data_IF_295502210345
#
_entry.id   IF_295502210345
#
_cell.length_a   1.000
_cell.length_b   1.000
_cell.length_c   1.000
_cell.angle_alpha   90.00
_cell.angle_beta   90.00
_cell.angle_gamma   90.00
#
_symmetry.space_group_name_H-M   'P 1'
#
loop_
_entity.id
_entity.type
_entity.pdbx_description
1 polymer ?
#
# COMPACT_ATOMS: atom_id res chain seq x y z
N UNK A 1 -17.20 -31.98 -64.62
CA UNK A 1 -17.42 -32.88 -63.32
C UNK A 1 -16.14 -32.45 -62.56
N UNK A 2 -15.06 -33.17 -63.77
CA UNK A 2 -13.66 -33.43 -62.77
C UNK A 2 -12.90 -32.30 -62.18
N UNK A 3 -13.21 -31.36 -62.85
CA UNK A 3 -12.76 -29.81 -62.69
C UNK A 3 -13.24 -29.37 -61.61
N UNK A 4 -14.68 -29.32 -61.16
CA UNK A 4 -15.10 -28.89 -60.08
C UNK A 4 -15.03 -29.60 -59.02
N UNK A 5 -14.94 -31.40 -58.67
CA UNK A 5 -14.48 -32.20 -57.83
C UNK A 5 -12.95 -31.41 -57.03
N UNK A 6 -11.99 -31.47 -59.07
CA UNK A 6 -10.41 -30.83 -57.95
C UNK A 6 -10.68 -29.41 -57.60
N UNK A 7 -10.98 -28.49 -57.53
CA UNK A 7 -11.62 -27.43 -57.05
C UNK A 7 -11.90 -27.60 -55.30
N UNK A 8 -13.14 -28.30 -55.19
CA UNK A 8 -13.87 -28.43 -53.94
C UNK A 8 -12.79 -28.91 -52.87
N UNK A 9 -12.12 -29.96 -53.60
CA UNK A 9 -10.98 -30.51 -52.49
C UNK A 9 -9.87 -29.65 -52.38
N UNK A 10 -9.09 -28.57 -53.01
CA UNK A 10 -8.71 -27.62 -53.25
C UNK A 10 -9.07 -26.77 -51.98
N UNK A 11 -10.20 -26.42 -51.92
CA UNK A 11 -10.89 -25.58 -51.17
C UNK A 11 -10.65 -26.34 -50.03
N UNK A 12 -11.34 -27.50 -50.17
CA UNK A 12 -11.30 -28.59 -48.43
C UNK A 12 -9.90 -28.43 -47.79
N UNK A 13 -8.48 -28.60 -48.33
CA UNK A 13 -7.52 -28.17 -48.16
C UNK A 13 -6.54 -26.89 -47.46
N UNK A 14 -7.42 -26.36 -48.43
CA UNK A 14 -7.06 -24.94 -48.22
C UNK A 14 -7.65 -24.59 -46.70
N UNK A 15 -9.30 -24.82 -46.63
CA UNK A 15 -9.73 -24.35 -45.47
C UNK A 15 -9.23 -24.98 -44.12
N UNK A 16 -9.00 -26.56 -44.45
CA UNK A 16 -8.50 -27.52 -43.15
C UNK A 16 -7.18 -26.85 -42.91
N UNK A 17 -6.28 -26.36 -44.08
CA UNK A 17 -4.97 -25.16 -43.55
C UNK A 17 -4.71 -24.56 -42.72
N UNK A 18 -6.12 -23.43 -43.21
CA UNK A 18 -6.51 -22.35 -42.44
C UNK A 18 -6.90 -22.34 -40.45
N UNK A 19 -7.73 -23.41 -40.28
CA UNK A 19 -8.48 -23.77 -39.17
C UNK A 19 -7.23 -24.63 -38.47
N UNK A 20 -6.06 -25.59 -38.78
CA UNK A 20 -5.16 -26.12 -38.66
C UNK A 20 -4.09 -24.81 -37.78
N UNK A 21 -4.27 -23.42 -38.78
CA UNK A 21 -3.26 -22.55 -38.28
C UNK A 21 -3.83 -21.78 -37.01
N UNK A 22 -5.23 -21.53 -37.36
CA UNK A 22 -6.13 -20.81 -35.83
C UNK A 22 -5.70 -21.56 -35.02
N UNK A 23 -5.95 -22.93 -35.07
CA UNK A 23 -5.85 -24.07 -34.10
C UNK A 23 -4.34 -23.59 -32.95
N UNK A 24 -3.05 -23.57 -34.19
CA UNK A 24 -1.85 -23.44 -33.69
C UNK A 24 -1.85 -22.15 -33.13
N UNK A 25 -2.10 -21.41 -33.23
CA UNK A 25 -1.56 -20.11 -32.97
C UNK A 25 -2.71 -19.69 -31.82
N UNK A 26 -3.64 -20.49 -31.69
CA UNK A 26 -4.24 -20.19 -30.10
C UNK A 26 -3.83 -21.00 -28.93
N UNK A 27 -2.73 -22.20 -29.71
CA UNK A 27 -2.26 -22.94 -28.64
C UNK A 27 -0.78 -22.88 -28.44
N UNK A 28 -0.14 -22.02 -29.07
CA UNK A 28 1.04 -21.28 -28.36
C UNK A 28 1.23 -20.52 -27.54
N UNK A 29 0.40 -19.89 -26.70
CA UNK A 29 0.33 -19.91 -25.29
C UNK A 29 0.16 -20.54 -24.26
N UNK A 30 -0.11 -22.10 -24.49
CA UNK A 30 -0.17 -22.89 -23.99
C UNK A 30 1.22 -23.79 -23.70
N UNK A 31 1.92 -23.71 -24.97
CA UNK A 31 2.89 -24.25 -25.12
C UNK A 31 3.92 -23.36 -24.23
N UNK A 32 3.63 -22.00 -24.27
CA UNK A 32 4.74 -21.31 -23.37
C UNK A 32 4.75 -21.00 -22.20
N UNK A 33 3.17 -21.51 -21.37
CA UNK A 33 3.13 -21.77 -20.19
C UNK A 33 3.93 -22.76 -19.42
N UNK A 34 3.65 -23.96 -20.63
CA UNK A 34 4.26 -25.58 -20.40
C UNK A 34 5.75 -25.29 -20.57
N UNK A 35 6.34 -24.93 -21.17
CA UNK A 35 8.02 -24.55 -21.49
C UNK A 35 8.77 -24.05 -20.18
N UNK A 36 7.22 -22.42 -19.12
CA UNK A 36 7.78 -21.55 -18.58
C UNK A 36 7.67 -22.68 -17.46
N UNK A 37 6.94 -23.76 -16.85
CA UNK A 37 6.56 -24.89 -16.31
C UNK A 37 7.52 -25.54 -15.29
N UNK A 38 8.41 -26.00 -16.66
CA UNK A 38 9.39 -27.50 -17.10
C UNK A 38 10.00 -27.55 -17.80
N UNK A 39 10.97 -26.40 -18.10
CA UNK A 39 12.14 -26.18 -19.36
C UNK A 39 12.18 -27.74 -20.35
N UNK A 40 12.86 -28.71 -19.39
CA UNK A 40 13.52 -30.26 -19.76
C UNK A 40 12.25 -31.29 -19.93
N UNK A 41 11.27 -31.28 -19.18
CA UNK A 41 9.98 -32.38 -19.75
C UNK A 41 9.15 -31.33 -20.88
N UNK A 42 9.49 -30.21 -20.96
CA UNK A 42 8.92 -29.39 -22.45
C UNK A 42 9.36 -30.33 -23.50
N UNK A 43 11.09 -29.98 -23.55
CA UNK A 43 11.10 -30.22 -24.58
C UNK A 43 11.47 -31.82 -24.64
N UNK A 44 11.66 -32.77 -24.22
CA UNK A 44 11.16 -34.24 -24.14
C UNK A 44 9.74 -34.55 -24.63
N UNK A 45 9.06 -33.52 -24.52
CA UNK A 45 7.13 -33.54 -24.65
C UNK A 45 7.47 -33.24 -26.47
N UNK A 46 7.98 -32.22 -26.75
CA UNK A 46 7.87 -32.07 -27.90
C UNK A 46 8.83 -32.99 -28.73
N UNK A 47 9.90 -33.28 -28.48
CA UNK A 47 10.76 -34.25 -29.11
C UNK A 47 9.99 -35.85 -29.26
N UNK A 48 9.07 -36.17 -28.41
CA UNK A 48 7.44 -37.59 -28.36
C UNK A 48 6.89 -36.90 -29.39
N UNK A 49 6.53 -35.58 -28.85
CA UNK A 49 6.05 -35.15 -30.09
C UNK A 49 5.81 -35.46 -31.73
N UNK A 50 7.14 -35.28 -32.34
CA UNK A 50 7.64 -35.29 -33.36
C UNK A 50 7.83 -36.62 -34.21
N UNK A 51 8.00 -37.62 -32.90
CA UNK A 51 8.26 -38.87 -33.22
C UNK A 51 6.73 -39.75 -33.13
N UNK A 52 5.34 -39.34 -33.21
CA UNK A 52 4.24 -39.75 -33.05
C UNK A 52 3.81 -40.36 -31.96
N UNK A 53 4.84 -40.42 -30.97
CA UNK A 53 4.69 -41.24 -29.88
C UNK A 53 3.32 -40.21 -28.54
N UNK A 54 2.28 -40.32 -29.08
CA UNK A 54 0.71 -39.80 -28.58
C UNK A 54 0.70 -40.14 -27.06
N UNK A 55 0.96 -40.85 -26.85
CA UNK A 55 0.44 -41.88 -25.13
C UNK A 55 1.69 -40.64 -24.40
N UNK A 56 3.04 -40.78 -24.88
CA UNK A 56 3.95 -40.37 -24.30
C UNK A 56 3.86 -38.71 -23.87
N UNK A 57 3.63 -38.18 -25.15
CA UNK A 57 3.51 -36.64 -25.37
C UNK A 57 1.92 -36.76 -24.25
N UNK A 58 1.54 -37.03 -24.23
CA UNK A 58 -0.35 -36.49 -23.52
C UNK A 58 0.00 -36.77 -22.54
N UNK A 59 1.08 -37.87 -21.72
CA UNK A 59 1.33 -38.05 -20.31
C UNK A 59 2.23 -36.61 -19.78
N UNK A 60 2.85 -36.23 -20.57
CA UNK A 60 3.81 -35.51 -20.27
C UNK A 60 3.09 -33.87 -20.24
N UNK A 61 2.29 -33.79 -21.07
CA UNK A 61 1.60 -32.31 -21.61
C UNK A 61 0.83 -32.20 -19.82
N UNK A 62 0.27 -33.59 -18.91
CA UNK A 62 -0.45 -33.64 -18.39
C UNK A 62 0.14 -33.35 -17.03
N UNK A 63 1.00 -34.28 -16.86
CA UNK A 63 2.04 -33.52 -16.11
C UNK A 63 3.24 -32.02 -15.81
N UNK A 64 2.87 -31.97 -17.01
CA UNK A 64 3.32 -30.04 -16.92
C UNK A 64 2.40 -29.21 -16.29
N UNK A 65 1.44 -29.56 -17.61
CA UNK A 65 0.22 -28.66 -17.05
C UNK A 65 -0.58 -28.44 -15.50
N UNK A 66 -0.38 -29.76 -15.19
CA UNK A 66 -0.77 -29.81 -13.88
C UNK A 66 0.14 -29.44 -12.25
N UNK A 67 0.98 -28.96 -13.04
CA UNK A 67 1.93 -28.27 -12.21
C UNK A 67 1.37 -27.51 -10.92
N UNK A 68 1.14 -27.58 -9.97
CA UNK A 68 0.81 -26.06 -9.12
C UNK A 68 2.29 -25.17 -9.46
N UNK A 69 1.34 -24.11 -8.67
CA UNK A 69 2.59 -22.70 -8.74
C UNK A 69 3.27 -22.91 -7.51
N UNK A 70 2.85 -23.82 -6.35
CA UNK A 70 4.28 -24.14 -5.74
C UNK A 70 5.13 -25.32 -6.22
N UNK A 71 4.80 -26.11 -6.67
CA UNK A 71 5.44 -27.20 -7.34
C UNK A 71 6.86 -26.44 -8.22
N UNK A 72 5.84 -25.24 -8.84
CA UNK A 72 7.18 -24.82 -9.95
C UNK A 72 7.93 -23.98 -9.58
N UNK A 73 7.38 -23.10 -8.09
CA UNK A 73 8.69 -22.35 -7.04
C UNK A 73 9.71 -23.48 -6.80
N UNK A 74 9.27 -24.44 -6.06
CA UNK A 74 9.65 -25.44 -5.68
C UNK A 74 10.99 -26.18 -6.22
N UNK A 75 10.14 -26.38 -7.83
CA UNK A 75 11.46 -27.22 -8.67
C UNK A 75 12.89 -26.33 -9.31
N UNK A 76 11.62 -24.66 -9.27
CA UNK A 76 13.16 -24.21 -9.85
C UNK A 76 14.22 -23.91 -8.88
N UNK A 77 13.79 -23.55 -7.55
CA UNK A 77 14.51 -23.71 -6.56
C UNK A 77 15.40 -24.54 -5.86
N UNK A 78 15.01 -25.73 -6.29
CA UNK A 78 15.86 -26.99 -6.20
C UNK A 78 16.96 -26.91 -7.12
N UNK A 79 16.73 -26.75 -8.71
CA UNK A 79 17.48 -26.55 -9.72
C UNK A 79 18.59 -25.09 -9.58
N UNK A 80 18.13 -24.66 -8.82
CA UNK A 80 18.64 -23.45 -8.46
C UNK A 80 20.14 -23.68 -7.26
N UNK A 81 19.50 -24.42 -6.51
CA UNK A 81 20.52 -24.86 -5.08
C UNK A 81 21.40 -25.85 -5.93
N UNK A 82 20.57 -27.08 -6.46
CA UNK A 82 21.75 -27.64 -7.39
C UNK A 82 22.96 -27.16 -8.36
N UNK A 83 22.45 -26.19 -9.65
CA UNK A 83 23.03 -25.39 -9.69
C UNK A 83 24.59 -24.87 -8.99
N UNK A 84 24.43 -24.12 -7.81
CA UNK A 84 24.92 -23.34 -7.07
C UNK A 84 26.07 -24.58 -6.03
N UNK A 85 25.74 -25.98 -6.13
CA UNK A 85 26.61 -26.84 -5.63
C UNK A 85 27.59 -27.40 -6.51
N UNK A 86 27.42 -27.64 -7.76
CA UNK A 86 28.19 -28.17 -9.20
C UNK A 86 29.09 -27.00 -9.45
N UNK A 87 28.63 -26.18 -9.65
CA UNK A 87 29.04 -24.91 -10.19
C UNK A 87 29.35 -23.48 -9.88
N UNK A 88 31.09 -23.19 -9.67
CA UNK A 88 31.24 -22.23 -8.69
C UNK A 88 31.63 -21.25 -9.08
N UNK A 89 31.96 -21.33 -10.54
CA UNK A 89 31.23 -19.72 -11.33
C UNK A 89 30.18 -19.16 -11.48
N UNK A 90 29.25 -20.34 -11.20
CA UNK A 90 27.86 -19.64 -11.20
C UNK A 90 27.23 -19.01 -9.51
N UNK A 91 27.77 -19.79 -8.69
CA UNK A 91 27.98 -19.32 -7.51
C UNK A 91 28.98 -17.72 -7.39
N UNK A 92 30.08 -17.95 -7.92
CA UNK A 92 30.46 -16.36 -7.85
C UNK A 92 29.69 -15.09 -8.01
N UNK A 93 29.07 -15.33 -9.44
CA UNK A 93 28.52 -13.94 -10.34
C UNK A 93 27.43 -14.10 -9.84
N UNK A 94 26.42 -15.19 -9.42
CA UNK A 94 25.72 -14.92 -8.67
C UNK A 94 25.44 -13.96 -7.17
N UNK A 95 26.33 -14.24 -6.18
CA UNK A 95 27.17 -13.10 -5.39
C UNK A 95 27.47 -11.56 -5.96
N UNK A 96 28.23 -11.98 -6.82
CA UNK A 96 28.25 -10.32 -7.80
C UNK A 96 27.15 -9.79 -8.25
N UNK A 97 26.24 -10.18 -9.06
CA UNK A 97 25.13 -9.51 -9.59
C UNK A 97 24.30 -9.55 -8.25
N UNK A 98 23.72 -10.29 -7.13
CA UNK A 98 23.21 -9.95 -6.11
C UNK A 98 23.73 -8.64 -5.30
N UNK A 99 24.90 -8.16 -5.10
CA UNK A 99 26.07 -7.14 -4.59
C UNK A 99 25.52 -5.88 -5.35
N UNK A 100 25.68 -6.14 -6.51
CA UNK A 100 25.20 -4.96 -7.55
C UNK A 100 23.68 -4.50 -7.36
N UNK A 101 22.72 -5.74 -7.03
CA UNK A 101 21.49 -5.61 -6.96
C UNK A 101 21.52 -4.73 -5.26
N UNK A 102 22.29 -5.60 -4.50
CA UNK A 102 21.56 -4.80 -3.41
C UNK A 102 22.21 -3.34 -3.00
N UNK A 103 23.04 -2.49 -4.30
CA UNK A 103 23.80 -1.51 -4.24
C UNK A 103 23.08 -0.66 -4.91
N UNK A 104 22.31 -0.87 -6.02
CA UNK A 104 21.17 -0.33 -6.70
C UNK A 104 19.90 -0.15 -6.30
N UNK A 105 19.47 -1.28 -5.49
CA UNK A 105 18.41 -1.24 -4.57
C UNK A 105 19.11 0.33 -3.61
N UNK A 106 19.92 0.17 -3.05
CA UNK A 106 20.35 1.22 -2.25
C UNK A 106 20.22 2.67 -2.51
N UNK A 107 20.50 2.65 -3.75
CA UNK A 107 20.46 4.18 -4.65
C UNK A 107 18.79 4.41 -4.32
N UNK A 108 18.37 3.35 -5.26
CA UNK A 108 16.97 3.65 -5.42
C UNK A 108 16.07 3.89 -4.37
N UNK A 109 16.20 3.35 -3.63
CA UNK A 109 15.75 4.17 -1.82
C UNK A 109 16.44 5.00 -1.48
N UNK A 110 17.45 5.61 -1.64
CA UNK A 110 18.33 6.83 -1.33
C UNK A 110 17.64 7.71 -1.64
N UNK A 111 17.44 8.01 -2.82
CA UNK A 111 16.44 8.90 -4.00
C UNK A 111 14.81 9.22 -4.02
N UNK A 112 14.58 7.76 -3.57
CA UNK A 112 13.00 7.60 -3.24
C UNK A 112 13.07 8.47 -1.56
N UNK A 113 13.41 8.10 -0.63
CA UNK A 113 14.07 8.85 0.74
C UNK A 113 13.99 10.80 0.48
N UNK A 114 15.24 10.58 -0.54
CA UNK A 114 15.42 12.11 -0.45
C UNK A 114 13.97 12.87 -1.51
N UNK A 115 13.82 12.33 -1.97
CA UNK A 115 12.37 12.45 -3.34
C UNK A 115 10.97 12.61 -2.28
N UNK A 116 10.99 11.95 -1.28
CA UNK A 116 10.17 12.12 -0.04
C UNK A 116 10.33 13.25 1.11
N UNK A 117 11.33 13.26 1.14
CA UNK A 117 12.35 14.56 1.87
C UNK A 117 11.69 15.82 1.44
N UNK A 118 11.93 15.44 -0.02
CA UNK A 118 11.89 17.33 -0.64
C UNK A 118 10.29 17.04 -0.61
N UNK A 119 9.82 16.76 -0.89
CA UNK A 119 8.17 16.56 -1.43
C UNK A 119 7.76 16.89 0.15
N UNK A 120 7.90 16.46 1.29
CA UNK A 120 7.74 17.12 2.32
C UNK A 120 8.05 18.33 2.86
N UNK A 121 9.49 18.31 2.38
CA UNK A 121 9.74 20.09 2.25
C UNK A 121 9.16 21.14 2.24
N UNK A 122 8.81 20.38 0.53
CA UNK A 122 7.81 21.51 -0.73
C UNK A 122 6.56 21.32 0.09
N UNK A 123 5.63 20.45 0.98
CA UNK A 123 4.65 20.31 1.37
C UNK A 123 4.58 21.23 3.23
N UNK A 124 6.10 21.36 3.02
CA UNK A 124 6.58 22.02 4.23
C UNK A 124 6.78 23.55 4.39
N UNK A 125 6.61 23.76 3.15
CA UNK A 125 6.29 25.34 2.59
C UNK A 125 5.06 25.89 3.06
N UNK A 126 5.06 25.97 4.12
CA UNK A 126 3.66 26.33 4.67
C UNK A 126 3.57 27.97 4.52
N UNK A 127 2.04 28.35 3.48
CA UNK A 127 1.73 29.41 3.68
C UNK A 127 1.92 29.95 5.05
N UNK A 128 2.80 31.45 5.46
CA UNK A 128 2.84 31.72 6.66
C UNK A 128 2.26 31.51 7.64
N UNK A 129 1.95 30.91 8.83
CA UNK A 129 1.30 30.39 10.14
C UNK A 129 -0.10 31.79 10.05
N UNK A 130 0.56 33.03 9.80
CA UNK A 130 -0.59 34.24 9.57
C UNK A 130 -0.90 34.27 8.18
N UNK A 131 -0.73 34.25 7.19
CA UNK A 131 -2.02 34.27 5.95
C UNK A 131 -2.92 32.74 6.07
N UNK A 132 -2.97 31.99 7.02
CA UNK A 132 -3.44 30.53 6.97
C UNK A 132 -4.37 31.22 8.07
N UNK A 133 -3.77 32.13 9.18
CA UNK A 133 -4.75 32.18 10.08
C UNK A 133 -5.97 33.63 9.38
N UNK A 134 -5.52 34.27 8.75
CA UNK A 134 -6.08 35.12 7.80
C UNK A 134 -7.53 34.64 6.79
N UNK A 135 -7.05 33.55 6.59
CA UNK A 135 -8.08 32.04 5.62
C UNK A 135 -8.79 31.98 6.67
N UNK A 136 -8.50 31.22 7.68
CA UNK A 136 -9.20 30.68 8.97
C UNK A 136 -10.40 31.75 9.28
N UNK A 137 -9.99 32.99 9.92
CA UNK A 137 -10.71 34.08 10.10
C UNK A 137 -12.06 34.12 9.33
N UNK A 138 -11.75 34.07 7.98
CA UNK A 138 -12.55 34.57 6.80
C UNK A 138 -13.87 33.23 6.58
N UNK A 139 -13.55 31.80 6.96
CA UNK A 139 -14.30 31.08 6.59
C UNK A 139 -15.57 31.23 7.13
N UNK A 140 -16.50 30.36 6.73
CA UNK A 140 -17.69 30.22 7.77
C UNK A 140 -17.96 29.49 8.90
N UNK A 141 -18.39 29.43 9.44
CA UNK A 141 -18.55 28.77 11.07
C UNK A 141 -18.30 27.25 10.76
N UNK A 142 -19.59 27.11 9.73
CA UNK A 142 -19.75 25.84 9.57
C UNK A 142 -18.47 24.56 8.56
N UNK A 143 -17.46 25.75 7.80
CA UNK A 143 -16.09 25.06 7.36
C UNK A 143 -15.30 24.82 8.74
N UNK A 144 -15.52 25.74 9.33
CA UNK A 144 -14.14 25.65 10.48
C UNK A 144 -14.53 24.54 11.21
N UNK A 145 -15.82 24.50 11.73
CA UNK A 145 -16.20 23.21 12.32
C UNK A 145 -15.69 22.00 11.37
N UNK A 146 -16.25 21.72 10.23
CA UNK A 146 -16.05 20.54 9.22
C UNK A 146 -14.48 20.24 9.46
N UNK A 147 -13.44 21.16 9.42
CA UNK A 147 -12.16 21.12 9.74
C UNK A 147 -11.77 20.79 10.69
N UNK A 148 -12.38 21.32 12.20
CA UNK A 148 -12.01 20.58 13.20
C UNK A 148 -12.45 19.53 13.63
N UNK A 149 -13.50 18.96 13.27
CA UNK A 149 -14.22 17.96 12.92
C UNK A 149 -13.36 16.88 12.67
N UNK A 150 -12.78 16.80 11.51
CA UNK A 150 -11.51 15.75 10.46
C UNK A 150 -10.38 16.04 11.47
N UNK A 151 -10.19 16.77 11.93
CA UNK A 151 -8.83 17.29 12.96
C UNK A 151 -8.90 16.03 13.94
N UNK A 152 -9.93 16.86 14.50
CA UNK A 152 -10.37 15.77 16.01
C UNK A 152 -10.40 14.35 15.63
N UNK A 153 -10.74 14.10 15.16
CA UNK A 153 -10.93 12.23 14.43
C UNK A 153 -9.52 12.36 13.94
N UNK A 154 -8.85 12.68 13.19
CA UNK A 154 -7.21 12.29 13.02
C UNK A 154 -6.83 11.87 14.36
N UNK A 155 -6.41 13.02 15.04
CA UNK A 155 -5.51 13.49 16.31
C UNK A 155 -6.13 12.57 17.21
N UNK A 156 -7.32 12.07 17.56
CA UNK A 156 -7.57 11.33 18.64
C UNK A 156 -7.28 9.90 17.89
N UNK A 157 -7.29 9.74 16.91
CA UNK A 157 -6.58 8.33 16.48
C UNK A 157 -5.59 7.91 16.51
N UNK A 158 -4.60 8.70 15.90
CA UNK A 158 -2.97 9.21 16.49
C UNK A 158 -2.78 9.01 18.32
N UNK A 159 -3.65 9.52 18.43
CA UNK A 159 -2.73 9.71 20.12
C UNK A 159 -3.19 7.81 20.82
N UNK A 160 -4.40 7.67 20.55
CA UNK A 160 -4.90 6.15 20.80
C UNK A 160 -4.08 4.75 20.04
N UNK A 161 -3.70 5.15 18.43
CA UNK A 161 -2.64 4.11 17.96
C UNK A 161 -1.11 4.38 18.34
N UNK A 162 -0.44 5.49 18.60
CA UNK A 162 0.71 5.49 19.44
C UNK A 162 0.60 5.08 20.92
N UNK A 163 -0.07 4.61 21.86
CA UNK A 163 -0.31 4.17 22.95
C UNK A 163 -0.82 2.47 22.65
N UNK A 164 -1.63 2.23 21.63
CA UNK A 164 -1.16 0.89 21.29
C UNK A 164 0.22 0.19 21.11
N UNK A 165 1.13 0.86 20.53
CA UNK A 165 2.31 0.90 20.42
C UNK A 165 3.00 0.96 21.37
N UNK A 166 2.95 1.85 22.35
CA UNK A 166 3.70 2.20 23.39
C UNK A 166 3.33 1.48 24.51
N UNK A 167 2.78 0.22 25.21
CA UNK A 167 2.81 -0.30 25.93
C UNK A 167 2.89 0.56 27.52
N UNK A 168 2.74 1.90 27.91
CA UNK A 168 2.72 2.44 29.19
C UNK A 168 1.78 2.24 29.94
N UNK A 169 1.66 0.91 30.62
CA UNK A 169 0.30 0.65 31.75
C UNK A 169 -0.16 1.39 32.56
N UNK A 170 0.70 2.62 32.62
CA UNK A 170 0.69 3.44 34.00
C UNK A 170 -0.05 4.83 34.23
N UNK A 171 0.18 5.45 32.66
CA UNK A 171 -0.76 6.87 32.28
C UNK A 171 -1.98 6.70 31.95
N UNK A 172 -3.36 6.61 32.14
CA UNK A 172 -4.43 6.57 31.27
C UNK A 172 -4.73 8.32 31.00
N UNK A 173 -5.01 8.59 29.36
CA UNK A 173 -5.02 9.49 28.59
C UNK A 173 -6.55 9.49 28.99
N UNK A 174 -6.89 10.69 29.14
CA UNK A 174 -8.41 11.21 29.02
C UNK A 174 -8.85 10.75 28.00
N UNK A 175 -8.29 10.87 26.32
CA UNK A 175 -8.68 10.14 25.00
C UNK A 175 -9.19 8.68 25.51
N UNK A 176 -8.32 8.07 26.12
CA UNK A 176 -8.52 6.92 26.15
C UNK A 176 -9.90 5.96 27.20
N UNK A 177 -10.00 7.12 28.05
CA UNK A 177 -10.89 7.50 28.78
C UNK A 177 -12.07 7.45 28.64
N UNK A 178 -12.41 8.56 27.44
CA UNK A 178 -13.67 9.04 26.90
C UNK A 178 -13.61 8.30 25.59
N UNK A 179 -13.15 7.59 24.69
CA UNK A 179 -13.24 6.61 23.69
C UNK A 179 -14.12 5.44 24.46
N UNK A 180 -12.93 4.78 25.59
CA UNK A 180 -13.81 4.01 26.54
C UNK A 180 -15.36 3.82 27.15
N UNK A 181 -15.62 4.87 27.75
CA UNK A 181 -16.81 5.15 27.97
C UNK A 181 -18.03 4.78 26.47
N UNK A 182 -17.39 4.84 25.43
CA UNK A 182 -18.62 5.34 24.28
C UNK A 182 -18.05 3.81 23.61
N UNK A 183 -16.86 2.43 23.98
CA UNK A 183 -16.67 1.81 23.01
C UNK A 183 -17.37 0.76 22.85
N UNK A 184 -19.11 0.52 23.18
CA UNK A 184 -20.33 -0.36 22.94
C UNK A 184 -21.03 0.48 21.67
N UNK A 185 -20.76 1.70 21.62
CA UNK A 185 -21.10 2.60 19.80
C UNK A 185 -20.34 2.45 18.98
N UNK A 186 -21.09 2.24 17.81
CA UNK A 186 -20.14 2.17 16.15
C UNK A 186 -19.38 3.60 16.62
N UNK A 187 -18.16 3.10 15.57
CA UNK A 187 -17.28 4.67 15.73
C UNK A 187 -17.49 5.40 16.85
N UNK A 188 -16.57 4.80 17.65
CA UNK A 188 -16.61 5.95 19.21
C UNK A 188 -16.20 7.30 18.95
N UNK A 189 -14.78 7.28 18.13
CA UNK A 189 -13.84 8.54 18.10
C UNK A 189 -14.96 9.55 17.49
N UNK A 190 -15.52 9.41 16.00
CA UNK A 190 -15.97 10.18 15.56
C UNK A 190 -17.77 10.10 16.47
N UNK A 191 -17.83 9.58 16.74
CA UNK A 191 -19.05 9.94 18.09
C UNK A 191 -18.39 11.03 18.95
N UNK A 192 -17.26 10.70 19.78
CA UNK A 192 -16.74 11.58 20.73
C UNK A 192 -16.16 13.10 19.65
N UNK A 193 -15.87 13.15 18.91
CA UNK A 193 -15.33 14.76 17.93
C UNK A 193 -16.67 14.73 17.66
N UNK A 194 -17.90 14.91 17.62
CA UNK A 194 -19.35 15.25 17.60
C UNK A 194 -19.71 15.97 18.91
N UNK A 195 -19.56 15.23 19.34
CA UNK A 195 -19.58 15.85 20.98
C UNK A 195 -18.71 16.81 21.59
N UNK A 196 -17.06 16.82 20.73
CA UNK A 196 -15.97 17.69 21.01
C UNK A 196 -16.58 18.91 20.47
N UNK A 197 -16.69 18.76 18.73
CA UNK A 197 -17.26 19.86 18.04
C UNK A 197 -18.58 19.82 17.22
N UNK A 198 -19.33 20.54 18.17
CA UNK A 198 -20.94 20.12 17.97
C UNK A 198 -21.38 21.32 16.75
N UNK A 199 -22.37 20.87 15.72
CA UNK A 199 -22.91 21.72 14.81
C UNK A 199 -23.28 23.02 15.38
N UNK A 200 -22.62 24.14 14.83
CA UNK A 200 -22.61 25.52 14.95
C UNK A 200 -22.97 26.74 14.12
N UNK A 201 -23.23 27.58 14.53
CA UNK A 201 -23.03 28.93 13.34
C UNK A 201 -22.64 29.77 13.53
N UNK A 202 -21.96 29.95 15.35
CA UNK A 202 -21.61 31.45 16.07
C UNK A 202 -19.87 30.92 15.67
N UNK A 203 -19.21 31.74 15.43
CA UNK A 203 -17.91 31.76 15.82
C UNK A 203 -17.15 31.73 17.20
N UNK A 204 -17.96 32.54 18.06
CA UNK A 204 -17.61 31.93 19.92
C UNK A 204 -17.50 30.72 19.63
N UNK A 205 -18.51 29.96 19.58
CA UNK A 205 -18.95 28.59 19.95
C UNK A 205 -17.20 27.86 19.25
N UNK A 206 -17.12 28.18 18.03
CA UNK A 206 -15.94 27.74 17.13
C UNK A 206 -14.57 27.71 18.47
N UNK A 207 -14.63 29.12 18.84
CA UNK A 207 -13.11 29.33 19.62
C UNK A 207 -13.68 28.16 21.17
N UNK A 208 -14.72 28.49 21.28
CA UNK A 208 -14.64 27.49 22.46
C UNK A 208 -14.41 25.58 22.31
N UNK A 209 -14.83 25.35 20.84
CA UNK A 209 -14.34 23.91 20.59
C UNK A 209 -12.77 24.04 20.24
N UNK A 210 -12.29 24.78 20.06
CA UNK A 210 -10.73 24.83 19.82
C UNK A 210 -10.01 24.59 21.36
N UNK A 211 -10.58 25.18 22.18
CA UNK A 211 -10.62 25.23 23.44
C UNK A 211 -10.50 24.35 24.30
N UNK A 212 -11.31 23.57 24.16
CA UNK A 212 -12.62 22.00 24.49
C UNK A 212 -11.18 21.07 23.93
N UNK A 213 -10.75 21.28 22.53
CA UNK A 213 -9.53 19.87 22.20
C UNK A 213 -8.33 20.11 22.95
N UNK A 214 -8.15 21.43 23.01
CA UNK A 214 -6.41 21.51 23.98
C UNK A 214 -6.43 20.74 25.55
N UNK A 215 -8.08 20.97 25.85
CA UNK A 215 -8.18 19.96 27.28
C UNK A 215 -8.31 18.37 27.65
N UNK A 216 -8.53 18.22 25.96
CA UNK A 216 -8.76 16.52 25.73
C UNK A 216 -7.32 15.87 24.81
N UNK A 217 -6.71 16.70 23.93
CA UNK A 217 -5.49 16.28 23.30
C UNK A 217 -3.94 16.59 23.66
N UNK A 218 -3.30 15.45 24.18
CA UNK A 218 -1.54 16.03 24.57
C UNK A 218 -1.16 17.39 23.89
N UNK A 219 -0.48 18.26 24.30
CA UNK A 219 0.32 18.96 24.20
C UNK A 219 1.06 19.31 22.92
N UNK A 220 1.45 18.04 22.15
CA UNK A 220 1.96 17.60 20.85
C UNK A 220 1.01 17.70 19.69
N UNK A 221 -0.33 16.82 19.56
CA UNK A 221 -1.06 16.70 18.71
C UNK A 221 -1.93 17.90 18.95
N UNK A 222 -2.16 18.91 20.27
CA UNK A 222 -2.94 20.02 20.13
C UNK A 222 -2.45 20.98 19.49
N UNK A 223 -0.41 20.66 19.50
CA UNK A 223 0.19 22.04 18.40
C UNK A 223 -0.42 21.24 17.20
N UNK A 224 0.13 20.47 16.91
CA UNK A 224 0.10 20.35 15.36
C UNK A 224 -1.41 19.87 14.94
N UNK A 225 -2.41 20.57 15.25
CA UNK A 225 -3.56 20.57 14.96
C UNK A 225 -3.76 22.30 14.61
N UNK A 226 -3.49 22.66 15.45
CA UNK A 226 -3.27 24.15 15.46
C UNK A 226 -2.19 24.51 13.98
N UNK A 227 -1.28 24.09 13.98
CA UNK A 227 -0.07 24.30 12.74
C UNK A 227 -1.13 24.02 11.49
N UNK A 228 -1.75 23.05 11.26
CA UNK A 228 -2.72 22.40 10.23
C UNK A 228 -3.65 23.21 10.19
N UNK A 229 -3.92 23.84 11.04
CA UNK A 229 -5.94 24.74 10.76
C UNK A 229 -5.02 26.13 10.90
N UNK A 230 -3.48 26.52 11.08
CA UNK A 230 -3.36 27.94 10.92
C UNK A 230 -3.24 28.74 11.86
N UNK A 231 -3.94 28.10 12.92
CA UNK A 231 -4.06 29.07 14.76
C UNK A 231 -2.90 29.37 15.02
N UNK A 232 -2.09 30.27 14.92
CA UNK A 232 -1.32 30.48 15.91
C UNK A 232 -1.41 30.63 17.79
N UNK A 233 0.01 30.04 18.00
CA UNK A 233 -0.60 28.87 19.46
C UNK A 233 -0.57 30.43 20.49
N UNK A 234 -0.23 31.35 20.52
CA UNK A 234 -0.50 32.26 21.08
C UNK A 234 -2.08 33.21 21.51
N UNK A 235 -2.47 32.29 20.54
CA UNK A 235 -4.26 33.13 20.01
C UNK A 235 -5.32 31.83 21.38
N UNK A 236 -4.46 30.85 21.74
CA UNK A 236 -4.91 29.64 22.33
C UNK A 236 -4.25 29.45 23.70
N UNK A 237 -2.99 29.25 23.67
CA UNK A 237 -2.05 28.98 24.85
C UNK A 237 -1.34 30.17 25.23
N UNK A 238 -1.27 30.51 26.76
CA UNK A 238 -0.53 31.26 27.06
C UNK A 238 0.72 30.82 27.87
N UNK A 239 1.22 32.03 27.31
CA UNK A 239 3.15 31.42 27.73
C UNK A 239 3.21 30.49 28.74
N UNK A 240 2.72 30.63 29.94
CA UNK A 240 3.03 29.84 31.10
C UNK A 240 2.17 28.58 31.10
N UNK A 241 1.55 27.93 30.10
CA UNK A 241 0.38 27.10 29.34
C UNK A 241 1.93 26.17 28.87
N UNK A 242 2.77 27.02 28.15
CA UNK A 242 3.58 26.23 26.46
C UNK A 242 4.46 25.63 27.91
N UNK A 243 5.04 26.13 28.56
CA UNK A 243 6.29 25.73 29.51
C UNK A 243 5.94 24.44 30.00
N UNK A 244 4.81 24.14 30.99
CA UNK A 244 3.98 23.70 31.76
C UNK A 244 3.65 22.03 30.44
N UNK A 245 3.16 22.47 29.37
CA UNK A 245 2.63 21.43 28.16
C UNK A 245 3.94 20.56 27.66
N UNK A 246 5.18 21.40 27.84
CA UNK A 246 6.02 20.91 27.72
C UNK A 246 6.85 19.80 28.15
N UNK A 247 6.71 19.83 29.36
CA UNK A 247 7.06 19.15 30.93
C UNK A 247 6.56 18.22 31.31
N UNK A 248 5.12 18.37 30.93
CA UNK A 248 3.74 17.73 31.40
C UNK A 248 2.46 17.46 30.93
N UNK A 249 2.11 16.90 30.29
CA UNK A 249 1.32 17.10 28.99
C UNK A 249 -0.39 17.41 29.21
N UNK A 250 -0.82 18.04 28.88
CA UNK A 250 -2.59 19.21 29.17
C UNK A 250 -3.22 17.70 30.31
N UNK A 251 -3.00 15.94 29.56
CA UNK A 251 -4.22 15.69 30.42
C UNK A 251 -3.29 14.53 31.84
N UNK A 252 -2.38 15.35 32.23
CA UNK A 252 -2.13 14.88 33.60
C UNK A 252 -2.56 15.48 34.51
N UNK A 253 -3.93 15.03 34.72
CA UNK A 253 -4.80 15.40 36.43
C UNK A 253 -5.12 14.06 36.65
#
# INVERSE_FOLDING_TARGET
MGKLIKLMIFAGLVFAGWQGNLRWEAFKPVLAELEAKHPEKYLTMIDEAKSFHIGETKRLFHEIDTMSREAVITLRHEKWREKRKQDKKFHEKYYDDELLNRVEVRKNYRKEYQARADAIRKMGEHKPIKARFEKWKKMDPWQQRLILHEKCVKYIKMELGERKVFRSDLEISKVSTLVAQLSNEPMPVELLCNNLVPGTQSPEEIQAMVLRLKGILTFRYYTQLLQEVGIPKRETIPFKDELSGRIRDYNDF
#
